data_IF_802338027739
#
_entry.id   IF_802338027739
#
_cell.length_a   1.000
_cell.length_b   1.000
_cell.length_c   1.000
_cell.angle_alpha   90.00
_cell.angle_beta   90.00
_cell.angle_gamma   90.00
#
_symmetry.space_group_name_H-M   'P 1'
#
loop_
_entity.id
_entity.type
_entity.pdbx_description
1 polymer ?
#
# COMPACT_ATOMS: atom_id res chain seq x y z
N UNK A 1 -2.59 -3.06 0.59
CA UNK A 1 -4.10 -2.58 1.80
C UNK A 1 -5.07 -3.82 1.72
N UNK A 2 -5.57 -3.52 2.54
CA UNK A 2 -7.06 -4.59 2.97
C UNK A 2 -6.71 -6.31 3.07
N UNK A 3 -5.41 -6.63 3.01
CA UNK A 3 -5.22 -8.05 2.94
C UNK A 3 -4.63 -8.72 4.48
N UNK A 4 -3.98 -7.41 5.01
CA UNK A 4 -3.38 -7.54 6.73
C UNK A 4 -4.77 -7.02 7.72
N UNK A 5 -5.81 -7.35 7.96
CA UNK A 5 -6.32 -6.64 8.85
C UNK A 5 -5.57 -6.73 10.45
N UNK A 6 -6.72 -6.00 11.41
CA UNK A 6 -6.21 -6.16 13.06
C UNK A 6 -7.58 -6.68 13.54
N UNK A 7 -7.45 -7.75 14.43
CA UNK A 7 -8.33 -7.81 15.03
C UNK A 7 -7.94 -7.55 16.94
N UNK A 8 -8.95 -6.72 17.16
CA UNK A 8 -8.87 -6.78 18.82
C UNK A 8 -8.88 -7.48 19.74
N UNK A 9 -8.82 -7.47 20.91
CA UNK A 9 -9.01 -8.60 21.92
C UNK A 9 -10.37 -8.70 21.81
N UNK A 10 -11.30 -8.21 22.32
CA UNK A 10 -12.78 -8.19 21.90
C UNK A 10 -13.22 -8.99 20.88
N UNK A 11 -12.74 -8.96 19.50
CA UNK A 11 -13.20 -9.77 18.02
C UNK A 11 -12.87 -8.64 17.14
N UNK A 12 -13.18 -7.79 17.37
CA UNK A 12 -13.36 -6.44 16.53
C UNK A 12 -12.25 -6.69 15.26
N UNK A 13 -12.97 -6.43 14.59
CA UNK A 13 -12.38 -6.50 12.88
C UNK A 13 -12.00 -5.17 12.37
N UNK A 14 -10.87 -4.71 12.06
CA UNK A 14 -10.29 -3.34 11.36
C UNK A 14 -9.84 -3.57 9.93
N UNK A 15 -9.74 -2.64 9.44
CA UNK A 15 -9.18 -2.49 7.93
C UNK A 15 -7.47 -2.90 7.90
N UNK A 16 -7.03 -2.21 8.98
CA UNK A 16 -5.32 -2.48 9.10
C UNK A 16 -5.13 -1.90 10.48
N UNK A 17 -3.99 -1.53 10.66
CA UNK A 17 -3.45 -1.28 12.04
C UNK A 17 -3.28 0.45 12.57
N UNK A 18 -3.12 0.52 11.05
CA UNK A 18 -3.37 2.58 10.72
C UNK A 18 -4.55 3.01 11.32
N UNK A 19 -5.69 2.42 10.94
CA UNK A 19 -7.04 2.31 10.68
C UNK A 19 -7.49 1.71 11.76
N UNK A 20 -7.39 1.93 12.79
CA UNK A 20 -8.74 1.26 14.00
C UNK A 20 -9.49 2.35 14.63
N UNK A 21 -10.27 2.79 13.94
CA UNK A 21 -11.24 3.38 13.57
C UNK A 21 -12.72 2.98 13.60
N UNK A 22 -14.09 3.66 13.53
CA UNK A 22 -15.03 3.61 13.69
C UNK A 22 -15.06 2.99 11.84
N UNK A 23 -15.03 4.44 10.91
CA UNK A 23 -14.91 4.57 9.78
C UNK A 23 -14.39 3.15 9.22
N UNK A 24 -13.72 2.01 10.33
CA UNK A 24 -12.91 1.44 8.90
C UNK A 24 -13.13 -0.03 9.94
N UNK A 25 -13.91 0.11 11.26
CA UNK A 25 -14.57 -1.13 11.86
C UNK A 25 -15.35 -2.16 10.39
N UNK A 26 -15.36 -3.54 10.19
CA UNK A 26 -16.05 -4.13 9.32
C UNK A 26 -16.84 -5.10 10.37
N UNK A 27 -16.67 -5.78 11.30
CA UNK A 27 -17.45 -6.14 12.31
C UNK A 27 -16.41 -7.05 13.63
N UNK A 28 -17.13 -7.83 14.08
CA UNK A 28 -17.19 -9.23 14.99
C UNK A 28 -16.50 -10.22 14.70
N UNK A 29 -15.68 -11.38 15.07
CA UNK A 29 -15.41 -12.53 14.42
C UNK A 29 -16.50 -13.64 15.19
N UNK A 30 -16.93 -12.92 16.01
CA UNK A 30 -17.97 -13.94 17.02
C UNK A 30 -19.29 -14.06 16.10
N UNK A 31 -19.45 -13.00 15.25
CA UNK A 31 -20.66 -12.82 14.55
C UNK A 31 -20.19 -12.90 12.44
N UNK A 32 -18.89 -13.76 12.52
CA UNK A 32 -18.77 -14.10 10.99
C UNK A 32 -17.37 -13.97 11.11
N UNK A 33 -16.97 -14.83 9.59
CA UNK A 33 -15.69 -15.68 9.82
C UNK A 33 -14.69 -14.13 8.71
N UNK A 34 -12.96 -14.53 9.60
CA UNK A 34 -12.41 -14.03 8.82
C UNK A 34 -12.78 -13.67 7.37
N UNK A 35 -12.30 -15.17 6.45
CA UNK A 35 -13.24 -15.02 5.31
C UNK A 35 -13.73 -13.90 4.74
N UNK A 36 -15.17 -14.01 5.45
CA UNK A 36 -15.98 -13.32 5.08
C UNK A 36 -15.83 -11.81 5.30
N UNK A 37 -15.01 -11.70 6.46
CA UNK A 37 -14.87 -10.04 6.12
C UNK A 37 -13.29 -9.37 4.66
N UNK A 38 -12.68 -10.37 5.28
CA UNK A 38 -11.60 -10.18 3.76
C UNK A 38 -12.49 -9.91 2.49
N UNK A 39 -13.94 -10.84 2.21
CA UNK A 39 -14.56 -10.49 0.99
C UNK A 39 -15.82 -9.26 1.25
N UNK A 40 -15.77 -8.52 2.37
CA UNK A 40 -16.55 -7.86 2.62
C UNK A 40 -15.84 -6.60 1.49
N UNK A 41 -17.07 -5.58 0.95
CA UNK A 41 -17.06 -4.99 0.20
C UNK A 41 -16.10 -3.48 0.48
N UNK A 42 -16.75 -3.31 2.03
CA UNK A 42 -15.84 -2.04 2.46
C UNK A 42 -14.25 -2.52 2.64
N UNK A 43 -13.81 -3.34 3.01
CA UNK A 43 -12.80 -3.77 3.27
C UNK A 43 -11.64 -4.23 1.84
N UNK A 44 -12.72 -4.56 0.48
CA UNK A 44 -12.67 -4.78 -0.61
C UNK A 44 -11.88 -3.05 -1.22
N UNK A 45 -12.87 -2.20 -1.02
CA UNK A 45 -13.04 -1.20 -1.31
C UNK A 45 -11.59 0.02 -0.30
N UNK A 46 -11.03 -0.32 0.67
CA UNK A 46 -10.04 0.24 1.57
C UNK A 46 -8.87 -0.17 0.99
N UNK A 47 -8.72 -1.72 0.36
CA UNK A 47 -8.08 -2.16 -0.44
C UNK A 47 -7.53 -1.19 -1.75
N UNK A 48 -8.61 -1.29 -2.41
CA UNK A 48 -8.84 -0.49 -3.95
C UNK A 48 -7.71 1.22 -3.34
N UNK A 49 -8.61 1.52 -2.69
CA UNK A 49 -8.47 2.89 -2.43
C UNK A 49 -6.84 3.25 -2.53
N UNK A 50 -6.11 2.81 -2.04
CA UNK A 50 -4.59 2.90 -2.47
C UNK A 50 -3.88 3.22 -3.21
N UNK A 51 -3.98 2.50 -4.75
CA UNK A 51 -4.10 2.69 -5.92
C UNK A 51 -5.11 3.56 -6.81
N UNK A 52 -6.00 3.90 -6.45
CA UNK A 52 -7.13 4.32 -6.98
C UNK A 52 -7.24 5.96 -6.59
N UNK A 53 -6.78 6.21 -5.72
CA UNK A 53 -6.84 7.60 -4.91
C UNK A 53 -4.99 8.38 -5.14
N UNK A 54 -4.34 7.63 -5.76
CA UNK A 54 -2.88 7.96 -5.70
C UNK A 54 -3.09 9.47 -6.88
N UNK A 55 -2.53 10.11 -6.59
CA UNK A 55 -2.43 11.84 -7.39
C UNK A 55 -1.47 11.80 -8.95
N UNK A 56 -1.79 11.84 -9.73
CA UNK A 56 -1.07 12.52 -11.29
C UNK A 56 0.32 12.51 -10.73
N UNK A 57 0.43 13.39 -10.06
CA UNK A 57 2.02 13.01 -9.83
C UNK A 57 2.81 12.05 -9.42
N UNK A 58 1.61 11.00 -8.53
CA UNK A 58 2.25 9.52 -8.49
C UNK A 58 2.37 8.63 -9.83
N UNK A 59 1.07 8.96 -10.37
CA UNK A 59 0.65 7.30 -11.33
C UNK A 59 2.01 7.79 -12.62
N UNK A 60 2.89 8.88 -12.83
CA UNK A 60 3.61 9.19 -13.70
C UNK A 60 4.79 9.01 -13.09
N UNK A 61 5.03 8.49 -12.03
CA UNK A 61 6.21 8.68 -11.36
C UNK A 61 6.66 7.34 -12.09
N UNK A 62 8.47 7.76 -12.19
CA UNK A 62 9.31 6.61 -12.79
C UNK A 62 9.84 5.47 -11.50
N UNK A 63 9.64 5.75 -10.47
CA UNK A 63 9.54 4.84 -9.11
C UNK A 63 8.17 4.01 -8.61
N UNK A 64 7.19 4.23 -9.48
CA UNK A 64 5.90 3.67 -8.61
C UNK A 64 5.93 2.41 -8.39
N UNK A 65 5.90 1.55 -9.57
CA UNK A 65 6.05 -0.11 -9.46
C UNK A 65 7.13 -0.36 -7.89
N UNK A 66 7.86 0.22 -7.26
CA UNK A 66 8.68 0.19 -6.26
C UNK A 66 8.16 0.53 -4.67
N UNK A 67 7.39 2.23 -4.85
CA UNK A 67 6.66 2.96 -3.74
C UNK A 67 5.50 2.75 -3.68
N UNK A 68 4.18 2.35 -5.15
CA UNK A 68 3.10 2.13 -5.27
C UNK A 68 2.31 3.67 -3.93
N UNK A 69 3.19 4.05 -3.76
CA UNK A 69 2.24 5.69 -3.24
C UNK A 69 2.46 5.46 -1.50
N UNK A 70 3.52 4.27 -1.42
CA UNK A 70 3.33 4.24 0.11
C UNK A 70 1.99 4.06 1.14
N UNK A 71 1.97 3.69 2.31
CA UNK A 71 0.49 4.03 3.05
C UNK A 71 -0.34 5.01 2.64
N UNK A 72 -1.65 5.09 2.65
CA UNK A 72 -2.25 6.19 2.50
C UNK A 72 -2.62 7.15 3.87
N UNK A 73 -1.91 6.58 4.60
CA UNK A 73 -2.29 7.44 6.52
C UNK A 73 -0.66 8.42 6.37
N UNK A 74 -0.02 8.27 5.40
CA UNK A 74 0.91 8.97 5.34
C UNK A 74 0.87 10.14 3.87
N UNK A 75 -0.25 10.08 3.14
CA UNK A 75 -0.40 10.85 1.88
C UNK A 75 -1.24 12.42 2.14
N UNK A 76 -0.80 12.71 3.25
CA UNK A 76 -1.06 14.42 3.65
C UNK A 76 -0.65 15.69 3.32
N UNK A 77 0.28 15.43 2.33
CA UNK A 77 0.94 16.52 1.84
C UNK A 77 0.56 16.97 0.52
N UNK A 78 0.35 18.19 -0.16
CA UNK A 78 0.45 18.34 -1.50
C UNK A 78 1.17 18.25 -2.87
N UNK A 79 1.26 17.75 -3.89
CA UNK A 79 1.71 17.60 -4.93
C UNK A 79 2.13 19.01 -5.24
N UNK A 80 3.29 18.90 -6.30
CA UNK A 80 4.16 19.93 -6.85
C UNK A 80 3.08 20.74 -7.43
N UNK A 81 2.48 19.77 -8.17
CA UNK A 81 1.03 20.74 -9.27
C UNK A 81 -0.25 20.68 -8.33
N UNK A 82 -0.30 20.65 -6.86
CA UNK A 82 -1.31 21.05 -5.96
C UNK A 82 -2.41 20.15 -5.68
N UNK A 83 -2.06 18.53 -6.55
CA UNK A 83 -3.29 17.72 -6.22
C UNK A 83 -3.04 17.06 -4.58
N UNK A 84 -4.13 17.10 -4.03
CA UNK A 84 -3.39 16.38 -2.52
C UNK A 84 -3.06 14.94 -2.55
N UNK A 85 -2.95 14.49 -1.61
CA UNK A 85 -2.14 12.88 -1.67
C UNK A 85 -1.40 12.39 -1.69
N UNK A 86 -0.25 13.02 -1.54
CA UNK A 86 1.73 12.71 -2.03
C UNK A 86 1.61 12.46 -0.46
N UNK A 87 2.65 11.37 -0.75
CA UNK A 87 2.91 10.97 0.83
C UNK A 87 4.59 11.79 1.10
N UNK A 88 3.69 12.08 2.31
CA UNK A 88 5.13 13.08 3.17
C UNK A 88 7.02 13.09 2.74
N UNK A 89 6.62 11.97 2.76
CA UNK A 89 8.37 11.20 2.32
C UNK A 89 9.16 10.78 0.90
N UNK A 90 7.56 11.69 -0.06
CA UNK A 90 7.48 11.46 -1.75
C UNK A 90 9.23 11.74 -2.17
N UNK A 91 9.82 12.55 -1.59
CA UNK A 91 10.80 13.05 -1.85
C UNK A 91 12.04 11.79 -1.68
N UNK A 92 12.48 11.77 -0.49
CA UNK A 92 13.31 10.54 -0.08
C UNK A 92 12.88 9.07 -0.33
N UNK A 93 11.88 8.93 -0.99
CA UNK A 93 11.66 7.79 -1.58
C UNK A 93 12.56 7.76 -3.21
N UNK A 94 11.74 8.74 -3.81
CA UNK A 94 12.43 9.38 -5.12
C UNK A 94 13.86 9.08 -5.02
N UNK A 95 14.59 9.37 -4.32
CA UNK A 95 15.95 9.59 -4.03
C UNK A 95 16.47 8.39 -3.87
N UNK A 96 15.80 7.26 -2.77
CA UNK A 96 16.16 5.97 -2.47
C UNK A 96 16.10 5.31 -3.98
N UNK A 97 15.15 5.53 -4.15
CA UNK A 97 14.36 3.82 -4.88
C UNK A 97 15.35 4.30 -7.00
N UNK A 98 15.55 5.98 -7.11
CA UNK A 98 17.00 6.06 -8.12
C UNK A 98 18.37 6.00 -8.07
N UNK A 99 17.93 6.01 -6.39
CA UNK A 99 19.67 5.39 -6.42
C UNK A 99 19.98 3.77 -6.40
N UNK A 100 19.11 2.86 -5.67
CA UNK A 100 19.19 1.52 -5.68
C UNK A 100 19.06 0.86 -6.92
N UNK A 101 17.71 0.87 -7.82
CA UNK A 101 17.46 0.83 -9.01
C UNK A 101 18.81 0.03 -9.43
N UNK A 102 19.82 1.05 -10.66
CA UNK A 102 20.80 0.31 -10.94
C UNK A 102 21.30 -0.81 -10.74
N UNK A 103 21.62 -0.81 -9.56
CA UNK A 103 21.62 -2.50 -8.75
C UNK A 103 21.17 -3.02 -8.30
N UNK A 104 19.49 -3.02 -8.01
CA UNK A 104 18.67 -4.18 -8.13
C UNK A 104 18.18 -4.06 -9.31
N UNK A 105 18.75 -4.18 -10.32
CA UNK A 105 18.46 -4.85 -11.75
C UNK A 105 19.90 -5.11 -12.42
N UNK A 106 20.89 -5.02 -11.99
CA UNK A 106 22.28 -5.92 -12.15
C UNK A 106 21.72 -6.85 -11.46
N UNK A 107 21.47 -7.04 -10.04
CA UNK A 107 21.32 -8.07 -9.20
C UNK A 107 20.58 -9.42 -9.69
N UNK A 108 18.76 -8.53 -10.54
CA UNK A 108 17.59 -9.27 -11.09
C UNK A 108 18.58 -10.04 -12.57
N UNK A 109 19.52 -9.64 -13.17
CA UNK A 109 20.17 -10.43 -14.07
C UNK A 109 20.78 -11.57 -14.03
N UNK A 110 21.68 -11.52 -12.90
CA UNK A 110 22.38 -12.25 -12.13
C UNK A 110 21.75 -13.37 -12.32
N UNK A 111 20.56 -13.33 -11.38
CA UNK A 111 19.37 -14.28 -10.87
C UNK A 111 18.43 -15.09 -11.87
N UNK A 112 18.57 -14.24 -12.73
CA UNK A 112 17.75 -14.55 -13.63
C UNK A 112 18.79 -15.39 -15.18
N UNK A 113 20.07 -14.93 -15.30
CA UNK A 113 20.68 -16.34 -15.57
C UNK A 113 21.22 -17.40 -14.93
N UNK A 114 21.63 -17.54 -13.76
CA UNK A 114 21.46 -18.60 -12.96
C UNK A 114 20.09 -19.11 -12.64
N UNK A 115 18.75 -19.40 -13.01
CA UNK A 115 18.02 -19.86 -13.05
C UNK A 115 17.54 -20.66 -14.65
N UNK A 116 18.40 -19.81 -15.69
CA UNK A 116 18.36 -20.17 -16.91
C UNK A 116 19.41 -21.53 -17.06
N UNK A 117 20.18 -21.95 -16.14
CA UNK A 117 21.29 -23.08 -16.35
C UNK A 117 20.83 -24.04 -15.42
N UNK A 118 19.65 -24.03 -14.79
CA UNK A 118 18.65 -25.38 -14.29
C UNK A 118 17.49 -25.69 -15.28
#
# INVERSE_FOLDING_TARGET
CGGVPVIEHNGDFYSCDHYVDKEHFIGNIKEGSIAGFLDDERQQAFGRAKSLTLPRYCRECNVLDMCNGECPKNRFIMTPDGEPGLNYLCSAYKMFFNHCLPFVEALKQVLLNEKGDA
#
